data_IF_412252561967
#
_entry.id   IF_412252561967
#
_cell.length_a   1.000
_cell.length_b   1.000
_cell.length_c   1.000
_cell.angle_alpha   90.00
_cell.angle_beta   90.00
_cell.angle_gamma   90.00
#
_symmetry.space_group_name_H-M   'P 1'
#
loop_
_entity.id
_entity.type
_entity.pdbx_description
1 polymer ?
#
# COMPACT_ATOMS: atom_id res chain seq x y z
N UNK A 1 -15.08 29.55 58.37
CA UNK A 1 -13.96 28.80 58.07
C UNK A 1 -14.24 27.79 56.72
N UNK A 2 -15.08 27.79 56.08
CA UNK A 2 -15.54 26.55 54.96
C UNK A 2 -15.64 26.74 53.85
N UNK A 3 -15.66 28.53 53.08
CA UNK A 3 -15.36 29.17 51.98
C UNK A 3 -14.47 29.06 51.54
N UNK A 4 -13.09 29.23 52.59
CA UNK A 4 -11.72 29.09 51.31
C UNK A 4 -11.35 27.50 51.02
N UNK A 5 -11.73 26.74 51.94
CA UNK A 5 -11.60 25.41 51.27
C UNK A 5 -12.61 24.74 49.98
N UNK A 6 -13.01 25.45 49.47
CA UNK A 6 -14.23 25.07 48.56
C UNK A 6 -13.73 25.80 47.67
N UNK A 7 -13.29 26.73 47.49
CA UNK A 7 -12.41 27.59 46.69
C UNK A 7 -11.12 26.75 46.17
N UNK A 8 -10.38 26.24 46.85
CA UNK A 8 -9.13 25.43 46.95
C UNK A 8 -9.25 24.37 46.31
N UNK A 9 -10.57 23.84 46.78
CA UNK A 9 -10.81 22.24 46.37
C UNK A 9 -11.18 22.45 44.82
N UNK A 10 -12.40 23.61 44.55
CA UNK A 10 -12.50 23.83 42.85
C UNK A 10 -11.51 24.27 42.43
N UNK A 11 -10.63 24.68 42.48
CA UNK A 11 -9.38 25.28 41.67
C UNK A 11 -8.38 23.86 41.38
N UNK A 12 -8.42 22.77 42.42
CA UNK A 12 -7.63 21.95 42.43
C UNK A 12 -8.43 20.91 41.46
N UNK A 13 -9.47 20.79 40.98
CA UNK A 13 -10.53 19.96 40.34
C UNK A 13 -10.48 20.39 38.48
N UNK A 14 -10.69 22.10 38.60
CA UNK A 14 -10.07 22.56 37.50
C UNK A 14 -8.91 22.23 36.72
N UNK A 15 -7.90 22.58 37.72
CA UNK A 15 -6.32 22.01 36.91
C UNK A 15 -6.24 20.46 36.72
N UNK A 16 -7.08 19.72 37.38
CA UNK A 16 -7.08 18.17 37.36
C UNK A 16 -7.61 17.50 35.95
N UNK A 17 -8.70 18.51 35.87
CA UNK A 17 -9.82 18.80 34.34
C UNK A 17 -8.50 19.24 33.39
N UNK A 18 -8.34 20.44 33.50
CA UNK A 18 -7.12 20.91 32.44
C UNK A 18 -6.12 19.81 32.02
N UNK A 19 -5.34 19.47 32.63
CA UNK A 19 -4.06 18.60 32.60
C UNK A 19 -4.32 16.96 32.30
N UNK A 20 -5.83 16.47 33.04
CA UNK A 20 -6.29 15.71 31.89
C UNK A 20 -6.57 15.67 30.63
N UNK A 21 -6.80 16.30 30.09
CA UNK A 21 -7.90 16.93 28.88
C UNK A 21 -6.20 17.21 28.14
N UNK A 22 -5.40 18.00 28.51
CA UNK A 22 -4.62 17.94 27.65
C UNK A 22 -3.63 17.44 27.37
N UNK A 23 -3.61 16.20 28.11
CA UNK A 23 -2.55 15.48 28.35
C UNK A 23 -3.45 14.16 27.02
N UNK A 24 -4.79 13.81 27.19
CA UNK A 24 -5.45 13.21 26.03
C UNK A 24 -5.55 13.36 24.65
N UNK A 25 -5.43 14.98 24.26
CA UNK A 25 -5.34 15.93 23.29
C UNK A 25 -3.88 15.20 22.70
N UNK A 26 -2.76 15.53 23.41
CA UNK A 26 -1.58 14.79 23.25
C UNK A 26 -1.22 13.84 23.15
N UNK A 27 -1.85 13.07 23.60
CA UNK A 27 -1.25 11.58 23.03
C UNK A 27 -2.23 11.63 22.21
N UNK A 28 -3.67 11.86 22.03
CA UNK A 28 -3.80 11.84 20.14
C UNK A 28 -3.12 12.05 19.45
N UNK A 29 -2.69 13.39 19.17
CA UNK A 29 -2.02 13.87 18.36
C UNK A 29 -0.65 12.91 18.17
N UNK A 30 -0.45 12.68 19.19
CA UNK A 30 1.13 11.80 18.86
C UNK A 30 0.69 10.39 18.46
N UNK A 31 -0.49 9.44 18.76
CA UNK A 31 -1.01 8.19 18.31
C UNK A 31 -1.46 8.60 17.14
N UNK A 32 -2.01 9.61 16.50
CA UNK A 32 -2.71 9.61 15.02
C UNK A 32 -1.43 10.03 14.11
N UNK A 33 -0.16 10.02 14.59
CA UNK A 33 0.36 9.94 13.33
C UNK A 33 0.62 8.54 12.36
N UNK A 34 -0.73 9.37 10.99
CA UNK A 34 -0.74 8.24 10.20
C UNK A 34 0.17 8.57 8.86
N UNK A 35 0.36 7.32 8.98
CA UNK A 35 1.70 7.95 7.74
C UNK A 35 0.96 8.12 6.78
N UNK A 36 1.29 9.30 5.57
CA UNK A 36 0.55 9.74 4.51
C UNK A 36 1.92 9.47 3.38
N UNK A 37 0.62 8.00 2.52
CA UNK A 37 1.68 7.76 1.70
C UNK A 37 1.54 9.00 0.47
N UNK A 38 3.16 8.97 -0.34
CA UNK A 38 3.27 10.05 -0.97
C UNK A 38 2.09 10.14 -2.78
N UNK A 39 1.66 9.32 -2.46
CA UNK A 39 0.69 8.98 -3.86
C UNK A 39 -0.18 8.08 -3.29
N UNK A 40 -1.50 8.37 -3.78
CA UNK A 40 -2.69 7.62 -3.52
C UNK A 40 -3.36 6.72 -4.93
N UNK A 41 -3.01 7.12 -6.29
CA UNK A 41 -3.76 6.33 -7.48
C UNK A 41 -2.45 6.76 -8.28
N UNK A 42 -2.53 6.04 -9.54
CA UNK A 42 -1.75 5.97 -10.92
C UNK A 42 -1.51 7.09 -11.07
N UNK A 43 -2.32 8.00 -11.43
CA UNK A 43 -2.09 9.78 -12.09
C UNK A 43 -0.87 9.86 -11.21
N UNK A 44 -1.25 10.14 -9.62
CA UNK A 44 -0.68 10.71 -9.28
C UNK A 44 1.34 10.07 -8.59
N UNK A 45 1.02 9.12 -8.89
CA UNK A 45 2.70 8.22 -9.41
C UNK A 45 3.16 8.10 -10.03
N UNK A 46 2.62 8.69 -11.65
CA UNK A 46 2.87 8.83 -12.87
C UNK A 46 3.53 10.53 -12.47
N UNK A 47 2.55 11.57 -11.82
CA UNK A 47 3.13 12.80 -11.93
C UNK A 47 4.06 13.28 -10.76
N UNK A 48 4.41 12.40 -9.91
CA UNK A 48 5.36 12.36 -9.19
C UNK A 48 6.85 11.73 -9.70
N UNK A 49 6.69 10.93 -10.00
CA UNK A 49 7.71 10.09 -11.19
C UNK A 49 9.19 9.99 -10.73
N UNK A 50 9.23 10.21 -9.79
CA UNK A 50 10.11 9.74 -8.30
C UNK A 50 10.32 8.33 -7.96
N UNK A 51 9.19 7.41 -8.18
CA UNK A 51 9.23 6.13 -7.45
C UNK A 51 8.79 5.34 -9.05
N UNK A 52 9.97 4.74 -8.99
CA UNK A 52 9.73 3.91 -10.21
C UNK A 52 9.15 2.72 -9.90
N UNK A 53 8.12 2.01 -10.79
CA UNK A 53 7.20 0.96 -10.61
C UNK A 53 7.88 -0.46 -11.00
N UNK A 54 8.07 -1.30 -10.00
CA UNK A 54 8.24 -2.54 -10.56
C UNK A 54 6.99 -3.02 -10.79
N UNK A 55 7.32 -4.13 -11.37
CA UNK A 55 6.60 -5.42 -11.90
C UNK A 55 7.21 -6.49 -12.19
N UNK A 56 6.65 -7.79 -11.85
CA UNK A 56 7.29 -8.89 -12.00
C UNK A 56 7.51 -9.33 -13.67
N UNK A 57 8.71 -9.86 -14.24
CA UNK A 57 8.91 -10.38 -15.61
C UNK A 57 8.09 -11.44 -16.05
N UNK A 58 7.72 -11.51 -17.32
CA UNK A 58 6.36 -12.25 -17.77
C UNK A 58 5.57 -12.44 -17.05
N UNK A 59 4.72 -11.33 -16.44
CA UNK A 59 3.90 -11.40 -15.38
C UNK A 59 2.40 -11.09 -15.72
N UNK A 60 1.07 -11.75 -15.86
CA UNK A 60 0.13 -10.72 -16.34
C UNK A 60 -0.06 -9.31 -15.92
N UNK A 61 0.50 -8.85 -14.78
CA UNK A 61 0.29 -7.35 -14.26
C UNK A 61 1.71 -6.74 -15.18
N UNK A 62 2.74 -7.38 -16.00
CA UNK A 62 3.14 -6.47 -16.75
C UNK A 62 2.58 -5.87 -18.00
N UNK A 63 1.61 -7.50 -18.59
CA UNK A 63 0.65 -7.46 -19.81
C UNK A 63 -0.13 -6.28 -19.50
N UNK A 64 -0.77 -6.55 -18.15
CA UNK A 64 -2.09 -5.50 -18.27
C UNK A 64 -1.57 -3.73 -18.63
N UNK A 65 -0.05 -3.65 -18.33
CA UNK A 65 0.05 -2.32 -17.91
C UNK A 65 0.45 -2.14 -19.88
N UNK A 66 1.32 -2.94 -20.24
CA UNK A 66 2.07 -2.53 -21.65
C UNK A 66 0.69 -2.50 -22.88
N UNK A 67 0.07 -3.36 -23.08
CA UNK A 67 -1.31 -3.88 -23.98
C UNK A 67 -2.46 -3.10 -23.39
N UNK A 68 -2.49 -2.18 -22.62
CA UNK A 68 -3.40 -1.45 -22.02
C UNK A 68 -4.42 -0.52 -22.42
N UNK A 69 -5.78 -0.63 -23.43
CA UNK A 69 -6.26 0.06 -24.10
C UNK A 69 -6.40 1.69 -23.25
N UNK A 70 -5.86 1.89 -22.09
CA UNK A 70 -6.46 3.33 -21.34
C UNK A 70 -4.36 3.73 -21.58
N UNK A 71 -5.06 4.98 -21.47
CA UNK A 71 -3.88 5.67 -22.44
C UNK A 71 -2.75 6.29 -20.93
N UNK A 72 -3.37 6.17 -19.48
CA UNK A 72 -2.49 6.37 -18.39
C UNK A 72 -1.98 5.37 -18.46
N UNK A 73 -2.36 3.60 -17.87
CA UNK A 73 -1.24 2.70 -18.09
C UNK A 73 -0.30 2.64 -18.86
N UNK A 74 -0.99 2.57 -20.23
CA UNK A 74 0.47 3.02 -21.10
C UNK A 74 1.64 4.12 -20.89
N UNK A 75 1.40 5.44 -19.96
CA UNK A 75 2.22 6.37 -20.03
C UNK A 75 3.09 5.76 -18.61
N UNK A 76 1.96 4.75 -17.94
CA UNK A 76 2.85 4.16 -16.73
C UNK A 76 3.87 2.94 -17.00
N UNK A 77 3.77 2.51 -17.67
CA UNK A 77 4.59 1.48 -18.81
C UNK A 77 5.50 2.18 -19.27
N UNK A 78 5.79 3.38 -20.43
CA UNK A 78 6.59 3.93 -20.82
C UNK A 78 7.52 4.74 -19.55
N UNK A 79 7.09 5.32 -18.65
CA UNK A 79 7.85 6.04 -17.57
C UNK A 79 8.46 5.44 -16.49
N UNK A 80 7.93 4.36 -16.04
CA UNK A 80 7.88 3.80 -14.59
C UNK A 80 8.41 2.60 -14.94
N UNK A 81 8.45 1.69 -15.75
CA UNK A 81 8.20 0.53 -15.79
C UNK A 81 9.93 0.49 -16.93
N UNK A 82 9.36 0.62 -18.17
CA UNK A 82 9.98 0.77 -19.60
C UNK A 82 11.49 0.68 -18.88
N UNK A 83 11.74 1.75 -18.72
CA UNK A 83 13.37 1.94 -17.71
C UNK A 83 13.75 1.25 -17.01
N UNK A 84 13.52 0.40 -16.63
CA UNK A 84 13.84 -1.19 -15.87
C UNK A 84 13.66 -2.35 -15.83
N UNK A 85 13.36 -2.06 -17.38
CA UNK A 85 12.66 -3.59 -17.95
C UNK A 85 13.58 -4.61 -17.75
N UNK A 86 15.12 -4.17 -17.89
CA UNK A 86 15.82 -5.64 -17.77
C UNK A 86 16.21 -5.77 -16.58
N UNK A 87 15.88 -5.18 -15.60
CA UNK A 87 16.06 -5.00 -13.95
C UNK A 87 15.10 -5.90 -13.08
N UNK A 88 13.96 -6.27 -14.00
CA UNK A 88 12.20 -6.42 -13.40
C UNK A 88 12.76 -7.70 -12.15
N UNK A 89 11.72 -7.51 -11.53
CA UNK A 89 12.10 -9.16 -10.47
C UNK A 89 11.60 -9.97 -11.03
N UNK A 90 12.14 -11.68 -10.78
CA UNK A 90 11.91 -12.46 -11.41
C UNK A 90 10.95 -13.17 -10.56
N UNK A 91 10.90 -12.73 -9.22
CA UNK A 91 9.81 -13.61 -8.12
C UNK A 91 9.10 -12.20 -7.35
N UNK A 92 8.08 -12.67 -6.83
CA UNK A 92 6.93 -11.70 -6.07
C UNK A 92 8.06 -11.54 -4.37
N UNK A 93 8.71 -12.24 -4.09
CA UNK A 93 9.90 -12.19 -2.84
C UNK A 93 10.27 -11.14 -3.04
N UNK A 94 11.84 -10.93 -4.47
CA UNK A 94 12.76 -10.60 -4.21
C UNK A 94 12.02 -9.25 -4.76
N UNK A 95 10.35 -8.31 -5.47
CA UNK A 95 10.55 -7.45 -5.84
C UNK A 95 9.95 -6.76 -4.23
N UNK A 96 9.74 -7.84 -3.15
CA UNK A 96 9.09 -6.65 -1.93
C UNK A 96 9.95 -6.45 -1.09
N UNK A 97 11.51 -7.35 -1.31
CA UNK A 97 12.57 -7.26 -0.95
C UNK A 97 12.90 -5.89 -1.18
N UNK A 98 13.05 -5.45 -2.24
CA UNK A 98 13.37 -4.18 -3.34
C UNK A 98 12.44 -3.42 -2.68
N UNK A 99 11.21 -3.58 -2.42
CA UNK A 99 10.35 -2.27 -1.61
C UNK A 99 11.16 -2.30 -0.20
N UNK A 100 11.56 -3.03 0.42
CA UNK A 100 12.23 -3.10 2.23
C UNK A 100 13.60 -2.08 1.27
N UNK A 101 14.40 -2.21 0.59
CA UNK A 101 15.40 -2.05 0.90
C UNK A 101 15.81 -0.91 0.37
N UNK A 102 15.16 -0.53 -0.68
CA UNK A 102 15.22 0.91 -1.96
C UNK A 102 13.98 2.18 -1.00
N UNK A 103 14.79 3.06 -0.86
CA UNK A 103 13.66 4.29 -0.42
C UNK A 103 12.77 4.62 -0.98
N UNK A 104 12.37 4.89 -2.42
CA UNK A 104 11.71 4.87 -3.64
C UNK A 104 11.61 4.15 -4.36
N UNK A 105 10.57 3.37 -3.94
CA UNK A 105 10.36 2.19 -5.04
C UNK A 105 8.98 1.59 -5.12
N UNK A 106 8.68 1.64 -5.83
CA UNK A 106 6.61 1.11 -5.45
C UNK A 106 6.68 -0.59 -6.19
N UNK A 107 5.64 -1.20 -5.76
CA UNK A 107 5.89 -2.62 -6.72
C UNK A 107 4.36 -2.42 -7.03
N UNK A 108 4.19 -3.20 -7.84
CA UNK A 108 2.49 -4.08 -8.41
C UNK A 108 2.84 -5.55 -8.00
N UNK A 109 1.62 -5.89 -7.37
CA UNK A 109 1.70 -7.58 -6.55
C UNK A 109 0.49 -7.98 -7.00
N UNK A 110 -0.32 -8.73 -6.94
CA UNK A 110 -1.94 -9.44 -6.60
C UNK A 110 -1.73 -8.85 -4.60
N UNK A 111 -2.49 -8.71 -3.74
CA UNK A 111 -2.32 -8.53 -2.51
C UNK A 111 -2.17 -10.45 -1.46
N UNK A 112 -2.99 -10.95 -2.19
CA UNK A 112 -2.57 -12.32 -1.60
C UNK A 112 -0.92 -12.27 -1.39
N UNK A 113 -0.39 -12.26 -2.51
CA UNK A 113 1.03 -13.25 -2.40
C UNK A 113 1.82 -11.82 -1.36
N UNK A 114 1.37 -10.46 -1.70
CA UNK A 114 2.07 -9.69 -0.62
C UNK A 114 1.59 -10.09 1.09
N UNK A 115 0.57 -10.59 0.96
CA UNK A 115 -0.08 -11.44 2.92
C UNK A 115 0.60 -12.52 2.70
N UNK A 116 0.49 -13.48 2.00
CA UNK A 116 1.58 -14.62 2.03
C UNK A 116 3.37 -14.37 2.60
N UNK A 117 3.65 -13.21 2.08
CA UNK A 117 5.33 -13.13 2.64
C UNK A 117 5.88 -12.10 3.54
N UNK A 118 4.49 -12.02 4.15
CA UNK A 118 4.55 -10.13 5.32
C UNK A 118 4.97 -10.61 5.86
N UNK A 119 5.52 -12.07 6.75
CA UNK A 119 5.89 -12.65 7.68
C UNK A 119 7.83 -12.38 7.60
N UNK A 120 8.42 -12.41 6.29
CA UNK A 120 9.57 -12.76 5.79
C UNK A 120 10.08 -11.65 5.76
N UNK A 121 9.24 -10.17 5.17
CA UNK A 121 9.74 -8.71 5.13
C UNK A 121 10.63 -8.64 6.38
N UNK A 122 11.51 -7.13 6.38
CA UNK A 122 11.95 -6.69 7.61
C UNK A 122 11.60 -5.05 7.71
N UNK A 123 10.37 -4.97 6.95
CA UNK A 123 9.65 -3.68 6.53
C UNK A 123 8.18 -3.89 6.51
N UNK A 124 7.29 -3.01 7.36
CA UNK A 124 6.02 -3.25 6.97
C UNK A 124 5.40 -2.42 5.31
N UNK A 125 4.36 -3.39 4.77
CA UNK A 125 4.40 -2.64 3.88
C UNK A 125 3.11 -1.81 3.52
N UNK A 126 3.10 -0.78 2.98
CA UNK A 126 1.48 0.43 2.90
C UNK A 126 1.23 -0.03 1.39
N UNK A 127 -0.26 -0.53 1.49
CA UNK A 127 -0.82 -0.62 0.22
C UNK A 127 -1.55 0.56 -0.36
N UNK A 128 -1.91 1.01 -1.87
CA UNK A 128 -1.91 1.79 -1.83
C UNK A 128 -3.35 1.69 -2.71
N UNK A 129 -4.55 2.21 -1.82
CA UNK A 129 -5.98 1.55 -2.50
C UNK A 129 -6.00 1.86 -3.37
N UNK A 130 -5.75 3.31 -4.29
CA UNK A 130 -6.78 3.36 -5.17
C UNK A 130 -6.37 3.65 -6.97
N UNK A 131 -4.90 2.84 -6.17
CA UNK A 131 -3.88 2.31 -7.64
C UNK A 131 -4.37 0.42 -7.56
N UNK A 132 -4.73 0.12 -7.87
CA UNK A 132 -5.51 -1.36 -8.14
C UNK A 132 -5.51 -1.62 -9.56
N UNK A 133 -5.90 -2.73 -10.08
CA UNK A 133 -5.91 -3.19 -11.48
C UNK A 133 -7.11 -4.42 -10.93
N UNK A 134 -8.21 -5.00 -11.07
CA UNK A 134 -9.34 -5.47 -10.87
C UNK A 134 -8.65 -7.26 -11.82
N UNK A 135 -8.23 -8.54 -10.49
CA UNK A 135 -7.74 -9.21 -11.10
C UNK A 135 -8.59 -10.56 -10.66
N UNK A 136 -8.97 -11.40 -11.15
CA UNK A 136 -9.29 -12.86 -10.87
C UNK A 136 -8.49 -13.87 -11.28
N UNK A 137 -7.98 -14.77 -10.08
CA UNK A 137 -7.50 -16.11 -10.24
C UNK A 137 -8.48 -16.85 -11.13
N UNK A 138 -7.84 -18.53 -11.91
CA UNK A 138 -8.78 -19.04 -12.33
C UNK A 138 -7.93 -20.15 -12.81
N UNK A 139 -8.33 -21.54 -13.37
CA UNK A 139 -7.97 -22.41 -13.08
C UNK A 139 -8.05 -22.55 -15.69
N UNK A 140 -6.54 -22.52 -15.35
CA UNK A 140 -6.20 -22.61 -17.23
C UNK A 140 -6.19 -24.49 -17.52
N UNK A 141 -7.37 -24.26 -18.52
CA UNK A 141 -7.45 -26.05 -19.09
C UNK A 141 -6.76 -25.78 -20.33
N UNK A 142 -5.92 -26.90 -21.02
CA UNK A 142 -6.34 -26.95 -22.41
C UNK A 142 -7.19 -27.06 -22.89
N UNK A 143 -6.74 -26.12 -24.34
CA UNK A 143 -8.37 -26.08 -25.14
C UNK A 143 -8.87 -27.38 -25.75
N UNK A 144 -10.11 -27.44 -25.83
CA UNK A 144 -10.62 -28.51 -26.27
C UNK A 144 -10.29 -29.61 -25.36
N UNK A 145 -10.47 -29.97 -23.69
CA UNK A 145 -9.79 -30.51 -22.73
C UNK A 145 -11.38 -31.29 -22.29
N UNK A 146 -11.22 -32.64 -22.22
CA UNK A 146 -12.80 -33.10 -21.61
C UNK A 146 -13.51 -33.11 -20.11
N UNK A 147 -11.99 -32.67 -19.64
CA UNK A 147 -12.12 -31.94 -17.82
C UNK A 147 -12.80 -30.61 -18.00
N UNK A 148 -13.09 -30.26 -18.84
CA UNK A 148 -13.72 -28.48 -18.74
C UNK A 148 -15.08 -28.89 -18.59
N UNK A 149 -15.91 -30.00 -19.04
CA UNK A 149 -17.26 -29.65 -18.09
C UNK A 149 -17.33 -30.20 -16.81
N UNK A 150 -16.12 -30.84 -16.15
CA UNK A 150 -16.09 -31.45 -14.82
C UNK A 150 -15.50 -30.05 -13.89
N UNK A 151 -14.50 -29.41 -14.60
CA UNK A 151 -14.00 -28.25 -14.09
C UNK A 151 -14.39 -26.88 -13.77
N UNK A 152 -15.69 -26.64 -15.05
CA UNK A 152 -16.74 -25.58 -15.05
C UNK A 152 -17.46 -25.50 -13.77
N UNK A 153 -17.08 -25.40 -12.46
CA UNK A 153 -17.71 -24.74 -10.91
C UNK A 153 -18.62 -23.72 -11.34
#
# INVERSE_FOLDING_TARGET
>A
MFSGRIVVLTTYCIGLIIISSYSASFLSYLMARVFKPPFKNFRELLNDGTYPLGVQANSAELDNFKNSPNKLMNEIYNKLIHPSINTLPQSSLEGLNRVCAWRKYSWMIAEINAFSYNKQLSCKLFPVSEAFIPGFASMAIKKNSPYKAIIKI
#
